data_IF_358292399671
#
_entry.id   IF_358292399671
#
_cell.length_a   1.000
_cell.length_b   1.000
_cell.length_c   1.000
_cell.angle_alpha   90.00
_cell.angle_beta   90.00
_cell.angle_gamma   90.00
#
_symmetry.space_group_name_H-M   'P 1'
#
loop_
_entity.id
_entity.type
_entity.pdbx_description
1 polymer ?
#
# COMPACT_ATOMS: atom_id res chain seq x y z
N UNK A 1 0.75 -35.34 20.26
CA UNK A 1 0.58 -35.53 18.70
C UNK A 1 -1.64 -35.51 18.84
N UNK A 2 -2.32 -34.62 18.31
CA UNK A 2 -3.90 -34.98 18.46
C UNK A 2 -4.20 -35.98 17.05
N UNK A 3 -5.98 -35.83 16.85
CA UNK A 3 -6.09 -36.61 16.22
C UNK A 3 -5.62 -35.60 14.90
N UNK A 4 -6.06 -35.58 14.17
CA UNK A 4 -6.25 -34.89 12.74
C UNK A 4 -7.11 -35.58 11.44
N UNK A 5 -7.93 -34.85 11.08
CA UNK A 5 -9.06 -35.53 10.17
C UNK A 5 -8.66 -35.87 8.69
N UNK A 6 -7.51 -34.92 8.44
CA UNK A 6 -7.42 -34.25 7.50
C UNK A 6 -5.90 -35.55 6.59
N UNK A 7 -5.54 -36.19 8.20
CA UNK A 7 -4.63 -36.95 8.05
C UNK A 7 -4.60 -38.28 7.76
N UNK A 8 -6.05 -38.73 8.66
CA UNK A 8 -6.70 -39.56 9.36
C UNK A 8 -7.99 -39.86 9.23
N UNK A 9 -9.18 -40.06 8.92
CA UNK A 9 -10.55 -40.55 9.09
C UNK A 9 -10.80 -41.49 10.02
N UNK A 10 -9.53 -42.66 9.88
CA UNK A 10 -10.05 -43.61 10.82
C UNK A 10 -8.84 -44.18 11.45
N UNK A 11 -9.13 -44.60 12.63
CA UNK A 11 -7.91 -45.86 12.98
C UNK A 11 -8.15 -47.18 13.31
N UNK A 12 -7.68 -48.47 12.98
CA UNK A 12 -7.91 -49.75 13.69
C UNK A 12 -7.01 -49.90 14.33
N UNK A 13 -7.23 -50.23 15.81
CA UNK A 13 -6.49 -50.81 16.55
C UNK A 13 -7.00 -52.45 16.43
N UNK A 14 -5.86 -52.87 17.22
CA UNK A 14 -5.94 -54.65 17.25
C UNK A 14 -5.76 -54.88 18.76
N UNK A 15 -6.83 -54.98 19.67
CA UNK A 15 -6.71 -55.25 20.64
C UNK A 15 -6.59 -56.59 20.90
N UNK A 16 -5.66 -57.48 21.87
CA UNK A 16 -5.23 -58.29 22.31
C UNK A 16 -5.09 -58.51 23.78
N UNK A 17 -5.87 -59.67 24.27
CA UNK A 17 -6.25 -60.44 25.22
C UNK A 17 -5.44 -61.74 25.41
N UNK A 18 -4.38 -61.99 26.35
CA UNK A 18 -3.38 -62.85 26.71
C UNK A 18 -3.27 -63.46 28.02
N UNK A 19 -3.30 -65.16 28.10
CA UNK A 19 -3.20 -65.37 29.63
C UNK A 19 -1.94 -66.02 29.70
N UNK A 20 -1.17 -65.60 28.52
CA UNK A 20 0.40 -65.83 28.90
C UNK A 20 0.67 -67.13 28.25
N UNK A 21 -0.36 -67.92 27.44
CA UNK A 21 -0.34 -69.34 26.21
C UNK A 21 -0.96 -68.69 25.39
N UNK A 22 -2.15 -68.28 25.16
CA UNK A 22 -3.24 -67.83 24.59
C UNK A 22 -2.98 -66.69 23.87
N UNK A 23 -3.78 -65.97 22.75
CA UNK A 23 -4.09 -65.12 22.46
C UNK A 23 -5.34 -64.62 22.24
N UNK A 24 -5.86 -63.73 22.31
CA UNK A 24 -7.25 -63.50 21.85
C UNK A 24 -7.53 -62.43 20.93
N UNK A 25 -7.68 -61.89 19.63
CA UNK A 25 -7.72 -60.58 19.50
C UNK A 25 -9.14 -59.92 18.64
N UNK A 26 -9.40 -58.87 18.98
CA UNK A 26 -10.44 -57.87 18.48
C UNK A 26 -9.86 -56.54 17.64
N UNK A 27 -11.10 -56.15 17.01
CA UNK A 27 -10.55 -54.98 16.06
C UNK A 27 -11.53 -54.19 16.70
N UNK A 28 -10.89 -52.60 17.10
CA UNK A 28 -11.29 -51.26 17.68
C UNK A 28 -11.52 -50.70 16.26
N UNK A 29 -12.34 -50.01 15.67
CA UNK A 29 -11.87 -48.78 14.87
C UNK A 29 -13.02 -47.13 15.83
N UNK A 30 -12.03 -46.92 15.22
CA UNK A 30 -11.78 -45.37 15.52
C UNK A 30 -12.36 -44.31 14.89
N UNK A 31 -13.26 -43.64 14.68
CA UNK A 31 -13.20 -42.94 13.79
C UNK A 31 -13.38 -41.23 14.20
N UNK A 32 -12.62 -40.56 13.47
CA UNK A 32 -12.64 -38.96 13.52
C UNK A 32 -13.85 -38.20 12.89
N UNK A 33 -14.00 -37.19 13.59
CA UNK A 33 -15.22 -36.24 13.16
C UNK A 33 -14.06 -35.26 12.89
N UNK A 34 -14.52 -34.82 11.69
CA UNK A 34 -14.33 -33.10 11.04
C UNK A 34 -14.42 -32.44 11.92
N UNK A 35 -13.25 -31.01 11.69
CA UNK A 35 -13.59 -30.30 12.97
C UNK A 35 -13.08 -28.60 11.72
N UNK A 36 -13.60 -28.09 10.81
CA UNK A 36 -13.68 -26.63 10.41
C UNK A 36 -11.86 -26.09 11.05
N UNK A 37 -10.97 -26.13 10.40
CA UNK A 37 -9.43 -25.57 11.05
C UNK A 37 -9.78 -24.03 10.25
N UNK A 38 -8.98 -23.11 10.73
CA UNK A 38 -8.11 -21.82 10.40
C UNK A 38 -7.66 -21.67 9.34
N UNK A 39 -7.55 -20.88 8.10
CA UNK A 39 -6.48 -21.19 6.76
C UNK A 39 -5.05 -20.52 7.11
N UNK A 40 -4.03 -21.21 7.14
CA UNK A 40 -3.09 -20.28 7.21
C UNK A 40 -3.09 -19.37 6.26
N UNK A 41 -1.76 -18.35 6.74
CA UNK A 41 -1.61 -17.07 6.13
C UNK A 41 -0.46 -16.37 5.92
N UNK A 42 0.47 -16.35 4.84
CA UNK A 42 1.55 -15.46 4.47
C UNK A 42 1.31 -14.46 3.78
N UNK A 43 2.53 -13.21 3.71
CA UNK A 43 2.58 -12.43 2.45
C UNK A 43 3.80 -12.11 2.31
N UNK A 44 4.13 -11.68 0.72
CA UNK A 44 5.70 -11.46 0.66
C UNK A 44 5.30 -9.98 -0.23
N UNK A 45 6.23 -8.74 0.68
CA UNK A 45 6.46 -7.88 -0.46
C UNK A 45 7.08 -7.96 -1.57
N UNK A 46 6.53 -7.11 -2.71
CA UNK A 46 7.79 -7.14 -3.97
C UNK A 46 8.87 -6.43 -4.08
N UNK A 47 9.06 -5.35 -3.05
CA UNK A 47 9.60 -4.69 -2.82
C UNK A 47 10.24 -4.00 -1.12
N UNK A 48 11.44 -3.83 -0.65
CA UNK A 48 11.55 -3.35 0.50
C UNK A 48 11.22 -1.92 0.48
N UNK A 49 10.97 -1.15 -0.50
CA UNK A 49 10.20 0.38 -0.81
C UNK A 49 9.96 0.77 -1.64
N UNK A 50 8.69 1.82 -1.55
CA UNK A 50 7.98 1.81 -3.23
C UNK A 50 7.92 3.08 -3.72
N UNK A 51 8.45 3.83 -4.54
CA UNK A 51 8.45 5.04 -5.03
C UNK A 51 7.08 5.57 -5.13
N UNK A 52 6.71 6.58 -4.48
CA UNK A 52 5.66 7.54 -4.89
C UNK A 52 4.81 7.40 -6.08
N UNK A 53 5.84 7.94 -6.75
CA UNK A 53 5.42 7.66 -8.42
C UNK A 53 5.02 6.46 -8.85
N UNK A 54 5.12 5.22 -8.54
CA UNK A 54 4.83 4.33 -8.62
C UNK A 54 3.36 3.54 -9.54
N UNK A 55 3.61 3.13 -10.82
CA UNK A 55 2.04 3.14 -11.66
C UNK A 55 0.93 2.25 -10.69
N UNK A 56 -0.56 2.73 -10.63
CA UNK A 56 -1.50 2.09 -10.63
C UNK A 56 -1.29 0.65 -10.76
N UNK A 57 -2.38 -0.62 -10.62
CA UNK A 57 -1.80 -1.70 -11.08
C UNK A 57 -0.67 -2.05 -10.56
N UNK A 58 0.87 -1.90 -10.22
CA UNK A 58 1.42 -2.43 -9.48
C UNK A 58 1.46 -3.36 -8.77
N UNK A 59 1.75 -4.60 -8.47
CA UNK A 59 1.57 -5.64 -7.46
C UNK A 59 2.05 -4.96 -6.46
N UNK A 60 2.03 -4.94 -5.00
CA UNK A 60 2.71 -4.66 -4.14
C UNK A 60 3.06 -5.62 -2.95
N UNK A 61 2.35 -6.49 -3.06
CA UNK A 61 2.59 -8.12 -1.95
C UNK A 61 1.58 -9.05 -2.95
N UNK A 62 2.29 -10.45 -2.57
CA UNK A 62 1.34 -11.46 -2.71
C UNK A 62 1.26 -12.51 -1.23
N UNK A 63 -0.13 -12.68 -1.25
CA UNK A 63 -0.63 -13.16 -0.07
C UNK A 63 -0.36 -15.20 -0.47
N UNK A 64 0.01 -15.78 0.65
CA UNK A 64 -0.23 -17.32 0.07
C UNK A 64 -1.25 -17.99 1.44
N UNK A 65 -2.18 -18.36 1.05
CA UNK A 65 -2.94 -19.35 2.21
C UNK A 65 -3.28 -20.41 1.77
N UNK A 66 -3.39 -21.27 2.73
CA UNK A 66 -3.87 -22.52 2.28
C UNK A 66 -4.89 -23.03 3.34
N UNK A 67 -5.65 -23.98 3.17
CA UNK A 67 -7.02 -24.43 4.08
C UNK A 67 -6.45 -25.77 4.14
N UNK A 68 -6.78 -26.45 5.37
CA UNK A 68 -6.73 -27.83 5.99
C UNK A 68 -7.79 -28.40 5.12
N UNK A 69 -9.11 -28.11 4.80
CA UNK A 69 -10.57 -28.90 3.97
C UNK A 69 -10.17 -28.47 2.47
N UNK A 70 -9.30 -27.75 2.47
CA UNK A 70 -9.32 -26.92 0.77
C UNK A 70 -10.25 -26.14 0.85
N UNK A 71 -10.91 -25.28 1.41
CA UNK A 71 -11.95 -24.56 1.57
C UNK A 71 -12.04 -23.36 0.46
N UNK A 72 -12.64 -22.89 -0.28
CA UNK A 72 -12.32 -21.75 -1.27
C UNK A 72 -12.29 -20.35 -0.03
N UNK A 73 -10.60 -19.74 0.07
CA UNK A 73 -10.38 -18.68 0.35
C UNK A 73 -11.11 -17.55 0.35
N UNK A 74 -11.88 -16.17 0.73
CA UNK A 74 -11.51 -15.21 0.13
C UNK A 74 -10.37 -14.00 1.25
N UNK A 75 -10.13 -13.02 0.16
CA UNK A 75 -9.22 -12.15 0.99
C UNK A 75 -10.02 -10.54 0.84
N UNK A 76 -9.61 -9.92 2.13
CA UNK A 76 -9.90 -8.37 2.32
C UNK A 76 -8.79 -7.66 2.62
N UNK A 77 -8.16 -6.34 2.45
CA UNK A 77 -7.63 -5.20 3.17
C UNK A 77 -8.54 -4.76 4.08
N UNK A 78 -7.70 -3.84 5.44
CA UNK A 78 -8.27 -2.89 6.15
C UNK A 78 -6.76 -2.32 6.59
N UNK A 79 -7.49 -1.57 7.76
CA UNK A 79 -6.27 -0.96 8.33
C UNK A 79 -6.25 1.16 7.33
N UNK A 80 -5.54 2.03 7.95
CA UNK A 80 -5.51 3.21 7.50
C UNK A 80 -5.06 3.44 5.74
N UNK A 81 -5.19 3.82 5.20
CA UNK A 81 -4.98 3.72 3.76
C UNK A 81 -5.26 2.66 2.88
N UNK A 82 -5.87 1.52 3.57
CA UNK A 82 -5.96 0.70 2.78
C UNK A 82 -6.67 0.86 1.56
N UNK A 83 -7.69 2.23 0.87
CA UNK A 83 -7.97 2.55 0.13
C UNK A 83 -7.48 2.97 -0.79
N UNK A 84 -6.29 2.66 -0.99
CA UNK A 84 -4.96 2.70 -1.96
C UNK A 84 -4.85 1.56 -2.33
N UNK A 85 -5.10 0.91 -1.83
CA UNK A 85 -4.71 -0.65 -2.61
C UNK A 85 -5.81 -2.01 -2.82
N UNK A 86 -5.63 -2.90 -3.47
CA UNK A 86 -6.73 -3.53 -3.79
C UNK A 86 -5.91 -5.41 -3.73
N UNK A 87 -7.21 -6.02 -3.18
CA UNK A 87 -6.38 -7.25 -3.35
C UNK A 87 -7.61 -8.25 -4.01
N UNK A 88 -6.89 -9.19 -5.17
CA UNK A 88 -7.84 -10.10 -5.85
C UNK A 88 -8.13 -11.72 -5.19
N UNK A 89 -9.07 -12.07 -5.51
CA UNK A 89 -8.99 -13.86 -5.06
C UNK A 89 -8.18 -14.38 -5.15
N UNK A 90 -6.62 -14.48 -6.01
CA UNK A 90 -5.78 -15.10 -6.01
C UNK A 90 -4.19 -14.43 -5.07
N UNK A 91 -4.94 -13.76 -4.06
CA UNK A 91 -3.84 -12.57 -3.29
C UNK A 91 -3.16 -12.15 -3.68
N UNK A 92 -2.96 -11.50 -4.82
CA UNK A 92 -2.57 -10.25 -5.27
C UNK A 92 -3.24 -9.11 -4.40
N UNK A 93 -1.56 -8.53 -3.77
CA UNK A 93 -2.55 -6.91 -3.73
C UNK A 93 -1.27 -5.57 -4.66
N UNK A 94 -2.53 -4.68 -4.92
CA UNK A 94 -2.17 -4.04 -6.06
C UNK A 94 -2.42 -2.73 -5.72
N UNK A 95 -1.85 -1.47 -6.28
CA UNK A 95 -1.75 -0.22 -6.21
C UNK A 95 -2.91 0.36 -6.65
N UNK A 96 -4.01 1.05 -6.55
CA UNK A 96 -5.32 1.02 -7.20
C UNK A 96 -5.17 2.95 -7.52
N UNK A 97 -4.55 3.22 -6.04
CA UNK A 97 -4.66 4.81 -6.35
C UNK A 97 -3.18 5.64 -6.23
N UNK A 98 -2.77 6.73 -6.61
CA UNK A 98 -1.62 7.43 -6.32
C UNK A 98 -0.68 7.59 -4.72
N UNK A 99 0.45 7.41 -4.67
CA UNK A 99 0.63 7.62 -2.86
C UNK A 99 1.40 9.05 -3.48
N UNK A 100 1.33 9.86 -2.13
CA UNK A 100 2.22 11.01 -1.92
C UNK A 100 2.92 10.68 -0.54
N UNK A 101 4.51 10.89 -0.43
CA UNK A 101 5.50 10.54 0.67
C UNK A 101 5.01 11.79 1.79
N UNK A 102 4.89 12.93 1.39
CA UNK A 102 4.87 14.13 1.91
C UNK A 102 3.32 13.77 2.94
N UNK A 103 2.23 13.00 2.05
CA UNK A 103 1.14 12.89 3.17
C UNK A 103 1.44 11.51 3.95
N UNK A 104 1.64 10.50 3.55
CA UNK A 104 1.97 8.95 4.09
C UNK A 104 3.57 8.98 3.84
N UNK A 105 4.39 8.35 4.57
CA UNK A 105 5.50 7.89 4.02
C UNK A 105 5.71 6.26 4.42
N UNK A 106 4.94 5.66 4.81
CA UNK A 106 4.08 4.11 4.99
C UNK A 106 2.88 3.76 5.09
N UNK A 107 2.80 2.40 5.02
CA UNK A 107 0.75 2.04 5.45
C UNK A 107 1.48 0.83 6.01
N UNK A 108 0.72 0.35 7.38
CA UNK A 108 0.50 -0.79 7.37
C UNK A 108 -0.91 -1.37 8.01
N UNK A 109 -1.27 -2.03 6.35
CA UNK A 109 -2.22 -2.67 6.41
C UNK A 109 -2.94 -4.17 7.01
N UNK A 110 -3.78 -4.40 7.47
CA UNK A 110 -4.15 -6.01 7.87
C UNK A 110 -4.30 -6.78 6.07
N UNK A 111 -4.16 -7.58 6.31
CA UNK A 111 -4.22 -8.41 5.34
C UNK A 111 -4.87 -9.36 5.69
N UNK A 112 -6.92 -10.37 5.35
CA UNK A 112 -7.16 -11.25 5.74
C UNK A 112 -7.51 -12.37 5.07
N UNK A 113 -7.45 -13.26 4.89
CA UNK A 113 -7.68 -14.63 4.45
C UNK A 113 -9.15 -15.47 5.25
N UNK A 114 -10.46 -15.69 4.80
CA UNK A 114 -11.27 -16.17 5.22
C UNK A 114 -11.78 -17.58 4.80
N UNK A 115 -12.13 -18.57 5.49
CA UNK A 115 -13.06 -19.52 4.79
C UNK A 115 -14.74 -19.96 4.75
N UNK A 116 -14.67 -18.60 5.45
CA UNK A 116 -15.97 -18.07 5.34
C UNK A 116 -17.04 -18.26 6.94
N UNK A 117 -16.02 -18.74 8.02
CA UNK A 117 -16.16 -19.62 9.16
C UNK A 117 -14.86 -19.04 9.49
N UNK A 118 -14.11 -19.28 9.82
CA UNK A 118 -12.65 -18.60 10.01
C UNK A 118 -11.59 -17.77 9.44
N UNK A 119 -11.25 -16.60 10.12
CA UNK A 119 -10.17 -15.46 9.58
C UNK A 119 -8.93 -15.65 10.20
N UNK A 120 -7.68 -15.71 9.39
CA UNK A 120 -6.65 -15.55 9.56
C UNK A 120 -6.23 -14.27 9.26
N UNK A 121 -5.28 -13.70 9.86
CA UNK A 121 -4.82 -12.09 9.63
C UNK A 121 -3.37 -11.85 9.49
N UNK A 122 -2.90 -11.25 8.92
CA UNK A 122 -1.14 -10.87 9.05
C UNK A 122 -1.10 -9.41 8.35
N UNK A 123 0.05 -8.53 8.75
CA UNK A 123 0.55 -7.54 8.53
C UNK A 123 1.23 -7.03 7.23
N UNK A 124 0.80 -6.23 6.24
CA UNK A 124 1.08 -6.17 5.16
C UNK A 124 2.28 -4.53 5.70
N UNK A 125 3.36 -4.47 6.02
CA UNK A 125 4.16 -2.62 6.03
C UNK A 125 4.31 -2.57 4.94
N UNK A 126 3.98 -1.46 4.32
CA UNK A 126 4.96 -0.91 3.00
C UNK A 126 5.13 0.53 3.45
N UNK A 127 6.90 0.61 2.78
CA UNK A 127 7.60 1.79 2.99
C UNK A 127 7.19 2.52 1.42
N UNK A 128 7.52 3.83 1.80
CA UNK A 128 7.30 4.43 0.53
C UNK A 128 8.48 5.55 0.46
N UNK A 129 8.88 5.56 -0.53
CA UNK A 129 10.09 6.89 -0.74
C UNK A 129 9.81 7.41 -1.60
N UNK A 130 10.31 8.87 -1.15
CA UNK A 130 10.15 10.21 -1.45
C UNK A 130 10.98 10.00 -3.08
N UNK A 131 10.34 10.68 -3.55
CA UNK A 131 10.39 11.34 -5.33
C UNK A 131 10.14 12.88 -5.68
N UNK A 132 11.58 13.86 -5.86
CA UNK A 132 10.97 15.23 -5.94
C UNK A 132 10.18 16.05 -7.29
N UNK A 133 9.02 16.34 -6.59
CA UNK A 133 8.26 17.08 -7.70
C UNK A 133 8.77 17.96 -7.77
N UNK A 134 8.02 19.00 -8.85
CA UNK A 134 8.30 20.45 -9.02
C UNK A 134 7.38 21.34 -8.82
N UNK A 135 7.57 22.42 -8.44
CA UNK A 135 7.00 23.33 -7.72
C UNK A 135 5.86 23.56 -8.38
N UNK A 136 4.69 24.24 -7.68
CA UNK A 136 3.49 24.66 -8.21
C UNK A 136 3.75 25.88 -8.52
N UNK A 137 3.68 26.86 -9.34
CA UNK A 137 3.71 28.14 -9.56
C UNK A 137 2.46 29.18 -10.25
N UNK A 138 2.07 29.66 -9.34
CA UNK A 138 0.75 31.02 -9.81
C UNK A 138 1.56 32.36 -9.68
N UNK A 139 0.53 33.32 -10.61
CA UNK A 139 1.18 34.74 -10.40
C UNK A 139 -0.11 35.24 -11.12
N UNK A 140 -0.38 36.36 -10.46
CA UNK A 140 -1.33 37.67 -10.45
C UNK A 140 -0.47 38.74 -11.23
N UNK A 141 -1.20 39.45 -12.67
CA UNK A 141 -0.98 40.94 -12.92
C UNK A 141 -2.03 42.02 -11.74
N UNK A 142 -0.58 42.83 -11.29
CA UNK A 142 -1.51 43.90 -10.44
C UNK A 142 -2.19 44.87 -10.94
N UNK A 143 -2.23 45.22 -12.53
CA UNK A 143 -2.95 45.82 -13.67
C UNK A 143 -2.94 45.30 -14.89
N UNK A 144 -4.61 45.20 -15.39
CA UNK A 144 -4.30 45.02 -16.98
C UNK A 144 -3.14 45.59 -18.02
N UNK A 145 -3.29 46.67 -17.58
CA UNK A 145 -2.22 47.53 -18.16
C UNK A 145 -1.39 48.58 -17.34
N UNK A 146 -0.43 49.19 -17.68
CA UNK A 146 0.33 50.23 -17.20
C UNK A 146 0.38 51.31 -18.25
N UNK A 147 0.97 52.54 -17.65
CA UNK A 147 1.14 53.50 -18.60
C UNK A 147 2.82 53.66 -18.66
N UNK A 148 2.88 53.83 -20.24
CA UNK A 148 4.29 53.90 -20.87
C UNK A 148 5.50 54.87 -20.05
N UNK A 149 4.84 55.68 -19.22
CA UNK A 149 5.45 56.20 -17.86
C UNK A 149 6.18 55.87 -16.72
N UNK A 150 5.63 54.86 -16.47
CA UNK A 150 5.06 54.17 -14.99
C UNK A 150 6.61 54.24 -14.36
N UNK A 151 6.94 54.39 -13.11
CA UNK A 151 8.29 54.55 -12.14
C UNK A 151 9.07 53.16 -12.47
N UNK A 152 9.82 53.16 -12.62
CA UNK A 152 10.84 51.75 -12.21
C UNK A 152 10.88 51.18 -11.04
N UNK A 153 10.59 50.48 -10.65
CA UNK A 153 10.22 49.81 -9.40
C UNK A 153 9.03 49.41 -8.66
N UNK A 154 8.12 49.83 -10.01
CA UNK A 154 6.98 49.64 -9.72
C UNK A 154 6.49 48.10 -9.84
N UNK A 155 5.86 47.67 -8.68
CA UNK A 155 5.30 46.02 -8.98
C UNK A 155 3.94 45.89 -10.11
N UNK A 156 4.52 45.01 -11.01
CA UNK A 156 3.37 44.53 -12.15
C UNK A 156 3.18 43.40 -11.78
N UNK A 157 3.43 42.73 -11.28
CA UNK A 157 3.32 41.23 -10.71
C UNK A 157 3.84 40.87 -9.63
N UNK A 158 3.12 39.82 -9.08
CA UNK A 158 3.30 38.81 -8.08
C UNK A 158 2.97 37.79 -8.20
N UNK A 159 4.22 36.86 -8.97
CA UNK A 159 4.46 35.30 -8.43
C UNK A 159 4.45 34.35 -7.02
N UNK A 160 3.55 33.15 -6.93
CA UNK A 160 3.34 32.84 -5.78
C UNK A 160 4.13 31.00 -5.81
N UNK A 161 4.78 30.34 -5.71
CA UNK A 161 4.98 28.90 -5.26
C UNK A 161 4.95 28.07 -4.44
N UNK A 162 4.89 27.14 -4.66
CA UNK A 162 5.01 25.98 -3.20
C UNK A 162 5.71 24.45 -3.67
N UNK A 163 6.67 24.56 -3.08
CA UNK A 163 7.13 23.33 -3.32
C UNK A 163 6.82 21.79 -2.39
N UNK A 164 6.38 20.92 -2.59
CA UNK A 164 6.15 19.75 -1.70
C UNK A 164 7.31 19.43 -0.64
N UNK A 165 8.24 19.37 -1.51
CA UNK A 165 9.05 18.81 -0.28
C UNK A 165 9.88 20.07 0.52
N UNK A 166 9.28 21.49 0.34
CA UNK A 166 9.41 22.89 0.90
C UNK A 166 10.73 22.74 0.50
N UNK A 167 11.47 22.83 -1.16
CA UNK A 167 12.50 23.15 -1.40
C UNK A 167 12.46 25.01 -1.63
N UNK A 168 14.04 25.41 -1.19
CA UNK A 168 13.96 26.66 -1.59
C UNK A 168 13.82 26.89 -3.15
N UNK A 169 12.72 28.08 -3.43
CA UNK A 169 12.43 27.89 -5.03
C UNK A 169 13.27 29.38 -5.00
N UNK A 170 13.66 29.64 -6.31
CA UNK A 170 14.06 30.61 -7.61
C UNK A 170 13.04 31.07 -8.26
N UNK A 171 13.04 32.44 -8.35
CA UNK A 171 12.28 33.22 -9.54
C UNK A 171 13.33 33.32 -10.60
N UNK A 172 12.56 33.16 -12.18
CA UNK A 172 13.26 33.72 -13.12
C UNK A 172 12.85 33.92 -14.30
N UNK A 173 12.94 35.50 -14.86
CA UNK A 173 11.79 35.77 -15.81
C UNK A 173 12.70 35.21 -17.61
N UNK A 174 11.88 35.07 -18.41
CA UNK A 174 12.47 34.86 -19.46
C UNK A 174 11.04 35.56 -20.42
N UNK A 175 11.76 35.45 -22.06
CA UNK A 175 10.94 35.90 -22.94
C UNK A 175 11.38 37.01 -23.48
N UNK A 176 10.74 37.76 -24.76
CA UNK A 176 10.78 38.88 -25.17
C UNK A 176 10.77 40.24 -24.34
N UNK A 177 11.65 41.06 -24.33
CA UNK A 177 11.24 42.40 -23.02
C UNK A 177 11.55 41.94 -21.75
N UNK A 178 11.74 41.09 -21.72
CA UNK A 178 12.41 40.37 -20.37
C UNK A 178 13.10 40.87 -19.31
N UNK A 179 14.12 41.92 -20.17
CA UNK A 179 14.91 42.78 -19.51
C UNK A 179 14.35 44.26 -19.49
N UNK A 180 13.86 44.62 -19.54
CA UNK A 180 12.93 45.44 -19.01
C UNK A 180 11.93 45.35 -17.47
N UNK A 181 11.81 44.26 -16.78
CA UNK A 181 11.45 43.38 -15.85
C UNK A 181 12.85 42.99 -14.77
N UNK A 182 12.71 42.44 -13.50
CA UNK A 182 13.22 41.95 -12.60
C UNK A 182 12.48 41.18 -11.27
N UNK A 183 13.00 40.03 -11.23
CA UNK A 183 11.90 39.35 -10.22
C UNK A 183 12.48 39.56 -8.88
N UNK A 184 12.15 39.63 -7.38
CA UNK A 184 13.11 39.16 -6.26
C UNK A 184 12.59 37.68 -5.71
N UNK A 185 13.31 37.44 -4.71
CA UNK A 185 13.02 36.22 -4.14
C UNK A 185 12.34 35.80 -3.55
N UNK A 186 10.80 37.37 -3.78
CA UNK A 186 9.67 36.67 -3.20
C UNK A 186 8.82 36.78 -4.09
N UNK A 187 9.28 36.63 -5.07
CA UNK A 187 8.30 36.49 -6.50
C UNK A 187 7.38 37.62 -7.07
N UNK A 188 8.16 38.98 -6.10
CA UNK A 188 7.77 40.39 -6.63
C UNK A 188 8.15 40.62 -8.19
N UNK A 189 8.07 41.29 -9.32
CA UNK A 189 8.09 41.03 -10.52
C UNK A 189 7.66 42.55 -10.62
N UNK A 190 9.06 43.38 -11.33
CA UNK A 190 9.02 45.06 -11.00
C UNK A 190 9.51 45.35 -11.97
N UNK A 191 9.10 46.59 -12.90
CA UNK A 191 9.35 47.19 -13.85
C UNK A 191 11.64 47.90 -13.69
N UNK A 192 11.75 47.54 -14.24
CA UNK A 192 13.61 47.42 -14.24
C UNK A 192 14.18 48.64 -15.10
N UNK A 193 13.55 49.52 -16.31
CA UNK A 193 14.20 50.41 -16.70
C UNK A 193 12.66 51.11 -17.65
#
# INVERSE_FOLDING_TARGET
AGLDYETATSYTLTLNASDGVNTTSSDLIITVEDVNEAPSLSNTLAASSFAENIATGTTIATASASDPESQTLTYSLSGTGSEYFAVDSSGNVTLVAGLDYETASSYNLTLSASDGVNTTTNTIAISISDVNEAPSLSSSLAASSFAENTATGTTIATASASDPESQTITYSLSGAGSENFAVDSSGNITLAS
#
